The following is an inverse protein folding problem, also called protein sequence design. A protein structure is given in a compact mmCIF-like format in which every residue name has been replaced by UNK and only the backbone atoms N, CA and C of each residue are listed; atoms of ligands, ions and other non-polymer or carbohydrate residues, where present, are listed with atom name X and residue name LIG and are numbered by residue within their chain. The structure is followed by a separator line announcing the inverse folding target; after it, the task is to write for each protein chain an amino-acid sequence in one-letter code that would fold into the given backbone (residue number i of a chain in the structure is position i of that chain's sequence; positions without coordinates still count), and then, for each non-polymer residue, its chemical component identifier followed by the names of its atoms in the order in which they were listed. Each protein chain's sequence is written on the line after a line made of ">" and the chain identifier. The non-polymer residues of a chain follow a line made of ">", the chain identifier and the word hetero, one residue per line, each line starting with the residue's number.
data_IF_377315852675
#
_entry.id   IF_377315852675
#
_cell.length_a   1.000
_cell.length_b   1.000
_cell.length_c   1.000
_cell.angle_alpha   90.00
_cell.angle_beta   90.00
_cell.angle_gamma   90.00
#
_symmetry.space_group_name_H-M   'P 1'
#
loop_
_entity.id
_entity.type
_entity.pdbx_description
1 polymer ?
#
# COMPACT_ATOMS: atom_id res chain seq x y z
N UNK A 1 18.80 -10.28 19.94
CA UNK A 1 18.57 -9.15 18.82
C UNK A 1 18.82 -7.81 18.62
N UNK A 2 20.51 -7.34 18.37
CA UNK A 2 21.13 -6.20 18.94
C UNK A 2 21.36 -5.59 18.23
N UNK A 3 19.90 -5.32 16.81
CA UNK A 3 20.44 -4.61 15.49
C UNK A 3 18.91 -4.26 15.63
N UNK A 4 17.93 -5.10 16.20
CA UNK A 4 16.71 -4.68 15.98
C UNK A 4 16.02 -3.45 17.08
N UNK A 5 15.55 -2.16 16.86
CA UNK A 5 14.97 -0.81 16.93
C UNK A 5 13.59 -0.86 16.63
N UNK A 6 12.84 0.07 17.76
CA UNK A 6 11.59 0.51 17.68
C UNK A 6 11.77 2.22 16.95
N UNK A 7 12.81 2.68 16.47
CA UNK A 7 12.91 3.57 15.70
C UNK A 7 14.16 4.12 15.15
N UNK A 8 13.74 4.75 13.97
CA UNK A 8 15.24 5.54 13.28
C UNK A 8 16.24 5.80 14.27
N UNK A 9 15.99 6.81 15.26
CA UNK A 9 16.63 7.63 16.07
C UNK A 9 17.69 6.54 16.98
N UNK A 10 17.23 5.37 17.14
CA UNK A 10 17.57 4.45 18.35
C UNK A 10 18.77 3.70 17.08
N UNK A 11 17.92 3.61 16.31
CA UNK A 11 18.99 2.48 15.15
C UNK A 11 20.60 3.53 14.82
N UNK A 12 19.76 4.90 14.92
CA UNK A 12 21.21 5.89 14.49
C UNK A 12 22.30 6.09 15.76
N UNK A 13 21.50 6.14 16.96
CA UNK A 13 22.12 6.15 17.99
C UNK A 13 23.31 5.60 18.74
N UNK A 14 23.04 4.05 17.85
CA UNK A 14 23.52 2.77 18.33
C UNK A 14 24.82 2.98 16.89
N UNK A 15 24.45 3.72 16.31
CA UNK A 15 25.79 3.76 15.49
C UNK A 15 26.26 2.72 14.10
N UNK A 16 24.17 2.12 13.99
CA UNK A 16 24.24 1.21 12.91
C UNK A 16 24.52 1.64 11.32
N UNK A 17 24.90 0.90 10.36
CA UNK A 17 24.98 0.81 8.66
C UNK A 17 23.32 1.21 8.75
N UNK A 18 22.62 1.93 8.14
CA UNK A 18 20.94 2.15 8.01
C UNK A 18 20.98 2.10 6.36
N UNK A 19 20.21 1.16 5.78
CA UNK A 19 20.03 0.97 4.46
C UNK A 19 19.36 2.31 4.06
N UNK A 20 20.12 2.93 2.68
CA UNK A 20 19.19 3.98 1.99
C UNK A 20 17.92 3.22 1.19
N UNK A 21 16.39 3.90 1.36
CA UNK A 21 15.35 3.13 0.74
C UNK A 21 15.53 3.65 -0.55
N UNK A 22 14.75 3.23 -1.80
CA UNK A 22 15.03 3.58 -3.11
C UNK A 22 13.42 3.37 -3.62
N UNK A 23 12.81 3.88 -4.75
CA UNK A 23 11.63 4.09 -5.77
C UNK A 23 11.67 4.22 -7.18
N UNK A 24 11.34 3.56 -8.09
CA UNK A 24 11.22 4.63 -8.69
C UNK A 24 10.19 5.25 -9.34
N UNK A 25 10.69 6.59 -9.76
CA UNK A 25 9.52 7.10 -10.39
C UNK A 25 8.67 6.55 -11.25
N UNK A 26 7.58 7.86 -11.81
CA UNK A 26 6.82 7.04 -13.21
C UNK A 26 7.77 7.20 -14.67
N UNK A 27 8.98 7.12 -14.40
CA UNK A 27 9.91 7.61 -15.76
C UNK A 27 10.76 6.70 -15.32
N UNK A 28 10.48 5.63 -14.81
CA UNK A 28 11.65 4.53 -14.61
C UNK A 28 13.09 4.93 -13.67
N UNK A 29 12.44 6.68 -12.89
CA UNK A 29 13.87 6.49 -12.43
C UNK A 29 14.52 5.96 -11.14
N UNK A 30 15.35 5.82 -10.87
CA UNK A 30 15.66 5.26 -9.23
C UNK A 30 16.24 6.59 -8.28
N UNK A 31 15.49 7.13 -7.27
CA UNK A 31 15.22 7.88 -6.28
C UNK A 31 15.22 6.77 -4.94
N UNK A 32 16.07 8.36 -4.58
CA UNK A 32 15.79 7.42 -2.66
C UNK A 32 14.71 8.34 -1.80
N UNK A 33 14.32 7.40 -0.88
CA UNK A 33 13.36 7.81 0.02
C UNK A 33 13.78 8.66 0.93
N UNK A 34 12.55 9.27 1.91
CA UNK A 34 13.42 9.99 2.79
C UNK A 34 13.37 8.54 3.73
N UNK A 35 14.02 8.32 4.61
CA UNK A 35 14.13 7.61 5.74
C UNK A 35 13.05 7.54 7.10
N UNK A 36 11.60 7.28 6.96
CA UNK A 36 11.01 8.21 7.86
C UNK A 36 9.77 6.58 8.52
N UNK A 37 10.76 7.32 9.60
CA UNK A 37 9.73 5.93 10.80
C UNK A 37 8.68 6.70 11.32
N UNK A 38 7.35 7.20 11.22
CA UNK A 38 6.13 7.24 11.52
C UNK A 38 5.63 6.81 13.38
N UNK A 39 5.92 7.18 13.70
CA UNK A 39 5.60 7.35 15.17
C UNK A 39 4.10 6.42 16.04
N UNK A 40 3.35 7.32 15.04
CA UNK A 40 2.06 6.50 15.07
C UNK A 40 1.73 5.38 14.37
N UNK A 41 2.83 4.78 13.37
CA UNK A 41 2.73 3.27 12.85
C UNK A 41 3.15 2.23 13.42
N UNK A 42 3.93 2.95 14.77
CA UNK A 42 4.35 1.78 16.04
C UNK A 42 3.67 0.65 16.13
N UNK A 43 3.85 -0.23 16.17
CA UNK A 43 2.63 -1.77 16.13
C UNK A 43 2.03 -1.97 14.70
N UNK A 44 1.63 -1.11 14.27
CA UNK A 44 2.07 -2.28 12.75
C UNK A 44 2.81 -2.17 11.91
N UNK A 45 4.14 -1.32 12.37
CA UNK A 45 5.29 -1.55 11.32
C UNK A 45 6.47 -0.48 12.03
N UNK A 46 7.78 -0.19 11.30
CA UNK A 46 8.71 0.23 11.54
C UNK A 46 9.44 0.43 12.18
N UNK A 47 9.71 -1.34 12.67
CA UNK A 47 10.52 -2.10 13.43
C UNK A 47 11.66 -2.20 12.37
N UNK A 48 13.14 -1.15 12.67
CA UNK A 48 14.71 -1.75 11.89
C UNK A 48 15.33 -2.98 12.61
N UNK A 49 15.76 -3.50 11.69
CA UNK A 49 16.32 -4.81 12.05
C UNK A 49 17.38 -5.25 10.85
N UNK A 50 17.74 -5.93 11.26
CA UNK A 50 18.82 -7.33 10.26
C UNK A 50 18.34 -8.27 9.81
N UNK A 51 18.56 -9.12 8.80
CA UNK A 51 18.25 -10.44 8.00
C UNK A 51 19.02 -11.35 9.52
N UNK A 52 20.73 -10.97 10.07
CA UNK A 52 20.42 -11.64 11.34
C UNK A 52 20.18 -12.10 12.16
N UNK A 53 19.50 -10.83 12.89
CA UNK A 53 18.82 -10.68 14.05
C UNK A 53 17.19 -11.15 13.74
N UNK A 54 16.37 -11.00 12.97
CA UNK A 54 15.49 -11.75 11.91
C UNK A 54 15.35 -13.50 12.26
N UNK A 55 16.16 -13.56 11.70
CA UNK A 55 16.96 -15.25 11.52
C UNK A 55 16.47 -15.68 12.93
N UNK A 56 17.22 -15.41 14.06
CA UNK A 56 17.13 -15.69 15.45
C UNK A 56 15.97 -15.47 15.93
N UNK A 57 15.18 -14.71 15.46
CA UNK A 57 13.51 -14.31 16.00
C UNK A 57 13.16 -15.69 15.57
N UNK A 58 13.03 -15.83 13.93
CA UNK A 58 12.25 -16.25 13.33
C UNK A 58 12.21 -17.97 13.71
N UNK A 59 13.74 -18.47 14.22
CA UNK A 59 14.45 -19.73 14.70
C UNK A 59 13.97 -20.18 16.21
N UNK A 60 13.69 -18.90 16.99
CA UNK A 60 12.71 -19.16 18.30
C UNK A 60 11.38 -19.79 18.19
N UNK A 61 10.86 -18.89 17.24
CA UNK A 61 9.44 -18.96 16.12
C UNK A 61 9.21 -20.51 16.61
N UNK A 62 10.30 -21.04 15.26
CA UNK A 62 10.01 -22.46 14.59
C UNK A 62 9.90 -23.13 15.90
N UNK A 63 11.23 -22.99 16.70
CA UNK A 63 11.30 -23.81 18.18
C UNK A 63 10.60 -24.03 18.72
N UNK A 64 9.06 -22.93 18.99
CA UNK A 64 8.53 -22.69 20.07
C UNK A 64 9.38 -22.50 21.29
N UNK A 65 10.61 -20.99 21.21
CA UNK A 65 11.34 -21.24 22.42
C UNK A 65 10.32 -20.33 23.50
N UNK A 66 11.04 -20.16 24.38
CA UNK A 66 10.18 -18.87 25.67
C UNK A 66 10.98 -17.86 25.06
N UNK A 67 9.82 -16.23 25.56
CA UNK A 67 8.63 -16.58 26.90
C UNK A 67 7.55 -17.34 26.64
N UNK A 68 7.30 -17.48 25.60
CA UNK A 68 5.71 -17.97 24.79
C UNK A 68 5.58 -19.62 25.21
N UNK A 69 4.51 -19.59 25.87
CA UNK A 69 3.62 -21.06 25.91
C UNK A 69 2.93 -21.13 25.22
N UNK A 70 3.35 -22.94 24.78
CA UNK A 70 2.11 -23.39 23.88
C UNK A 70 1.32 -23.27 23.61
N UNK A 71 0.27 -22.64 24.12
CA UNK A 71 -0.91 -21.79 23.73
C UNK A 71 -0.64 -20.43 23.26
N UNK A 72 0.12 -19.82 24.03
CA UNK A 72 0.36 -18.51 22.84
C UNK A 72 1.06 -18.50 21.48
N UNK A 73 1.84 -19.91 21.25
CA UNK A 73 2.30 -20.28 19.88
C UNK A 73 0.95 -20.60 18.90
N UNK A 74 -0.22 -21.24 19.61
CA UNK A 74 -1.75 -21.74 18.76
C UNK A 74 -2.36 -20.62 18.42
N UNK A 75 -2.24 -19.44 19.59
CA UNK A 75 -3.21 -18.28 19.08
C UNK A 75 -2.24 -17.36 18.04
N UNK A 76 -1.29 -17.58 18.28
CA UNK A 76 -0.17 -16.51 17.20
C UNK A 76 -0.22 -17.03 15.68
N UNK A 77 -0.05 -18.28 15.87
CA UNK A 77 -0.60 -18.87 13.96
C UNK A 77 -1.49 -19.35 13.49
N UNK A 78 -2.58 -19.47 14.84
CA UNK A 78 -4.11 -20.17 14.71
C UNK A 78 -5.08 -18.84 14.12
N UNK A 79 -5.57 -19.27 12.66
CA UNK A 79 -6.59 -18.42 11.99
C UNK A 79 -7.30 -17.96 12.75
N UNK A 80 -7.48 -16.79 13.12
CA UNK A 80 -8.42 -16.00 13.85
C UNK A 80 -9.83 -15.59 13.01
N UNK A 81 -9.25 -14.84 11.69
CA UNK A 81 -10.06 -14.54 10.23
C UNK A 81 -9.90 -15.07 9.16
N UNK A 82 -11.02 -14.41 8.33
CA UNK A 82 -10.64 -14.96 6.50
C UNK A 82 -9.58 -13.28 6.36
N UNK A 83 -9.03 -13.73 5.83
CA UNK A 83 -8.43 -12.86 4.88
C UNK A 83 -8.35 -12.47 3.64
N UNK A 84 -8.64 -14.26 2.66
CA UNK A 84 -9.32 -14.04 1.74
C UNK A 84 -9.91 -15.93 1.54
N UNK A 85 -11.28 -15.08 1.22
CA UNK A 85 -12.18 -16.57 0.98
C UNK A 85 -11.81 -18.01 0.39
N UNK A 86 -11.56 -17.14 -1.55
CA UNK A 86 -11.05 -18.26 -2.24
C UNK A 86 -9.77 -18.12 -2.03
N UNK A 87 -9.17 -19.44 -2.33
CA UNK A 87 -7.99 -19.85 -2.73
C UNK A 87 -7.09 -19.16 -4.00
N UNK A 88 -6.06 -18.45 -4.00
CA UNK A 88 -5.51 -18.00 -4.91
C UNK A 88 -4.02 -19.22 -5.62
N UNK A 89 -4.17 -19.26 -6.44
CA UNK A 89 -3.11 -20.49 -7.07
C UNK A 89 -1.66 -19.59 -6.67
N UNK A 90 -0.62 -20.43 -6.61
CA UNK A 90 -0.73 -21.85 -6.25
C UNK A 90 -1.12 -22.35 -4.68
N UNK A 91 -1.77 -21.20 -3.67
CA UNK A 91 -2.01 -21.92 -2.70
C UNK A 91 -3.51 -22.86 -2.65
N UNK A 92 -3.40 -23.69 -2.06
CA UNK A 92 -4.76 -24.48 -2.47
C UNK A 92 -5.79 -24.58 -0.76
N UNK A 93 -5.59 -23.31 -0.09
CA UNK A 93 -6.64 -23.09 1.28
C UNK A 93 -7.00 -21.73 1.07
N UNK A 94 -8.33 -21.00 1.43
CA UNK A 94 -8.15 -19.81 2.42
C UNK A 94 -7.32 -19.12 2.70
N UNK A 95 -7.03 -17.80 2.32
CA UNK A 95 -5.62 -16.99 3.17
C UNK A 95 -6.64 -16.56 4.61
N UNK A 96 -6.14 -17.40 5.56
CA UNK A 96 -6.49 -16.93 7.43
C UNK A 96 -5.23 -15.91 7.73
N UNK A 97 -5.80 -15.65 8.43
CA UNK A 97 -5.30 -14.01 9.44
C UNK A 97 -5.39 -14.89 10.85
N UNK A 98 -3.98 -14.96 11.37
CA UNK A 98 -4.05 -14.98 12.80
C UNK A 98 -3.12 -14.12 13.40
N UNK A 99 -2.62 -14.15 14.53
CA UNK A 99 -2.19 -12.66 15.16
C UNK A 99 -1.05 -12.14 14.72
N UNK A 100 -1.26 -11.57 13.46
CA UNK A 100 -0.17 -10.88 12.88
C UNK A 100 0.35 -11.62 11.79
N UNK A 101 -0.05 -12.65 10.84
CA UNK A 101 0.44 -13.50 10.14
C UNK A 101 -0.64 -14.39 9.43
N UNK A 102 -0.35 -14.26 7.90
CA UNK A 102 -0.99 -15.40 7.36
C UNK A 102 -0.63 -16.58 6.98
N UNK A 103 -1.97 -17.25 7.07
CA UNK A 103 -1.93 -18.63 7.02
C UNK A 103 -2.93 -19.14 5.58
N UNK A 104 -1.72 -20.09 5.39
CA UNK A 104 -2.29 -20.63 3.98
C UNK A 104 -1.71 -22.46 3.92
N UNK A 105 -2.24 -23.08 2.61
CA UNK A 105 -1.35 -24.18 2.57
C UNK A 105 -1.22 -23.83 0.93
N UNK A 106 0.06 -24.59 1.05
CA UNK A 106 0.84 -24.67 -0.44
C UNK A 106 1.82 -25.77 -0.35
N UNK A 107 1.36 -26.69 -1.15
CA UNK A 107 1.82 -28.26 -1.69
C UNK A 107 1.89 -29.09 -0.74
N UNK A 108 0.76 -29.20 -0.02
CA UNK A 108 0.46 -29.73 1.23
C UNK A 108 1.03 -29.63 2.63
N UNK A 109 1.81 -28.16 2.43
CA UNK A 109 2.49 -28.10 3.71
C UNK A 109 1.53 -26.48 4.42
N UNK A 110 1.59 -26.22 5.55
CA UNK A 110 1.26 -25.05 6.45
C UNK A 110 2.47 -23.72 5.96
N UNK A 111 1.99 -22.72 5.36
CA UNK A 111 3.10 -21.58 5.17
C UNK A 111 2.65 -20.44 5.96
N UNK A 112 3.06 -20.09 7.05
CA UNK A 112 2.87 -19.17 7.71
C UNK A 112 3.86 -17.70 7.61
N UNK A 113 3.21 -16.63 6.98
CA UNK A 113 3.89 -15.53 6.20
C UNK A 113 3.77 -14.54 7.15
N UNK A 114 4.38 -13.28 6.67
CA UNK A 114 4.30 -12.08 6.86
C UNK A 114 5.17 -10.88 6.12
N UNK A 115 4.59 -10.66 4.67
CA UNK A 115 5.06 -9.35 4.39
C UNK A 115 4.88 -7.67 5.21
N UNK A 116 6.47 -7.56 4.36
CA UNK A 116 6.30 -5.83 4.86
C UNK A 116 6.79 -4.85 4.00
N UNK A 117 5.73 -3.90 3.67
CA UNK A 117 6.29 -2.67 2.72
C UNK A 117 5.91 -1.38 3.23
N UNK A 118 6.78 -0.63 2.75
CA UNK A 118 7.33 0.68 3.81
C UNK A 118 8.15 1.07 2.43
N UNK A 119 8.20 2.39 2.74
CA UNK A 119 8.40 3.66 1.51
C UNK A 119 9.91 3.17 1.70
N UNK A 120 10.28 2.35 0.18
CA UNK A 120 11.89 2.41 0.28
C UNK A 120 12.05 1.17 0.24
N UNK A 121 11.39 0.05 1.00
CA UNK A 121 11.53 -0.89 1.61
C UNK A 121 10.46 -2.38 1.39
N UNK A 122 11.00 -3.35 1.13
CA UNK A 122 10.05 -4.64 0.82
C UNK A 122 10.70 -5.48 2.24
N UNK A 123 9.90 -6.56 2.58
CA UNK A 123 10.55 -7.76 3.11
C UNK A 123 9.42 -8.83 2.71
N UNK A 124 9.96 -10.15 3.20
CA UNK A 124 9.12 -11.16 3.45
C UNK A 124 9.45 -12.02 4.71
N UNK A 125 8.77 -12.79 5.72
CA UNK A 125 9.48 -13.15 6.66
C UNK A 125 8.14 -14.79 6.03
N UNK A 126 8.50 -15.63 5.69
CA UNK A 126 7.88 -17.09 5.60
C UNK A 126 8.15 -18.10 6.56
N UNK A 127 7.48 -19.21 7.12
CA UNK A 127 7.86 -20.05 8.01
C UNK A 127 7.09 -21.28 7.28
N UNK A 128 8.02 -22.57 7.35
CA UNK A 128 7.61 -23.80 7.27
C UNK A 128 7.75 -24.64 8.76
N UNK A 129 6.55 -24.48 9.34
CA UNK A 129 7.23 -25.67 10.78
C UNK A 129 7.16 -26.82 10.66
N UNK A 130 6.37 -27.28 9.93
CA UNK A 130 6.73 -29.37 9.87
C UNK A 130 8.25 -29.74 9.76
N UNK A 131 8.70 -28.63 8.46
CA UNK A 131 10.26 -28.54 8.20
C UNK A 131 10.80 -27.97 9.28
N UNK A 132 10.56 -27.23 10.38
CA UNK A 132 11.47 -26.54 11.18
C UNK A 132 12.47 -25.50 10.32
N UNK A 133 11.86 -24.87 9.12
CA UNK A 133 12.35 -24.35 8.26
C UNK A 133 11.84 -22.22 8.06
N UNK A 134 12.43 -21.86 7.79
CA UNK A 134 12.32 -20.41 7.71
C UNK A 134 12.80 -19.42 6.68
N UNK A 135 12.42 -18.62 6.28
CA UNK A 135 12.89 -17.35 5.41
C UNK A 135 12.85 -16.02 5.67
N UNK A 136 13.71 -15.30 5.38
CA UNK A 136 14.04 -13.65 5.66
C UNK A 136 14.49 -12.73 5.32
N UNK A 137 13.72 -12.28 3.95
CA UNK A 137 14.06 -11.26 2.85
C UNK A 137 13.70 -10.12 3.29
N UNK A 138 15.02 -8.86 3.00
CA UNK A 138 14.86 -7.43 3.15
C UNK A 138 15.76 -7.00 1.90
N UNK A 139 15.32 -5.66 1.50
CA UNK A 139 15.54 -5.13 0.83
C UNK A 139 15.00 -3.84 0.71
N UNK A 140 15.80 -3.02 -0.39
CA UNK A 140 15.76 -1.57 -0.42
C UNK A 140 14.66 -0.87 -1.44
N UNK A 141 14.08 -1.60 -2.39
CA UNK A 141 12.97 -0.94 -2.83
C UNK A 141 11.58 -1.73 -2.78
N UNK A 142 10.52 -1.14 -2.42
CA UNK A 142 9.52 -1.88 -2.05
C UNK A 142 9.13 -2.45 -2.98
N UNK A 143 8.31 -2.30 -3.93
CA UNK A 143 7.77 -2.95 -5.17
C UNK A 143 8.42 -4.22 -5.42
N UNK A 144 10.13 -3.73 -5.73
CA UNK A 144 10.62 -4.82 -6.52
C UNK A 144 11.35 -5.59 -5.51
N UNK A 145 11.32 -5.16 -4.06
CA UNK A 145 11.93 -6.50 -3.07
C UNK A 145 10.23 -7.40 -3.01
N UNK A 146 9.84 -6.94 -2.62
CA UNK A 146 8.74 -7.32 -2.28
C UNK A 146 7.92 -8.46 -3.99
N UNK A 147 8.11 -8.21 -4.89
CA UNK A 147 8.27 -9.13 -6.07
C UNK A 147 9.49 -9.96 -5.99
N UNK A 148 10.67 -9.93 -5.89
CA UNK A 148 11.59 -10.78 -5.83
C UNK A 148 11.59 -11.49 -4.52
N UNK A 149 11.32 -11.29 -3.81
CA UNK A 149 10.83 -11.55 -2.15
C UNK A 149 10.10 -13.31 -2.28
N UNK A 150 9.37 -12.89 -2.89
CA UNK A 150 8.32 -14.26 -2.96
C UNK A 150 9.03 -15.02 -3.71
N UNK A 151 9.63 -14.50 -5.13
CA UNK A 151 10.24 -15.78 -6.09
C UNK A 151 11.44 -16.26 -5.21
N UNK A 152 12.20 -15.28 -4.42
CA UNK A 152 13.44 -16.33 -3.64
C UNK A 152 12.96 -16.97 -2.51
N UNK A 153 11.56 -16.65 -1.69
CA UNK A 153 11.24 -18.25 -1.04
C UNK A 153 10.68 -18.90 -1.48
N UNK A 154 9.83 -18.80 -2.60
CA UNK A 154 9.16 -20.26 -2.87
C UNK A 154 9.99 -20.74 -3.94
N UNK A 155 10.71 -20.62 -4.48
CA UNK A 155 11.71 -21.39 -5.26
C UNK A 155 12.90 -22.41 -3.61
N UNK A 156 13.42 -21.25 -2.99
CA UNK A 156 13.85 -22.46 -1.92
C UNK A 156 12.52 -23.33 -1.55
N UNK A 157 11.30 -23.11 -0.96
CA UNK A 157 10.67 -24.00 -0.50
C UNK A 157 10.14 -24.93 -1.58
N UNK A 158 10.05 -24.78 -3.15
CA UNK A 158 10.32 -25.59 -3.84
C UNK A 158 11.56 -26.54 -3.50
N UNK A 159 12.58 -25.89 -3.34
CA UNK A 159 13.68 -27.00 -3.61
C UNK A 159 13.47 -27.69 -1.95
N UNK A 160 13.08 -27.40 -1.05
CA UNK A 160 12.91 -27.93 0.07
C UNK A 160 11.84 -28.96 0.14
N UNK A 161 11.09 -29.11 -0.48
CA UNK A 161 10.15 -30.01 -1.07
C UNK A 161 10.36 -30.88 -2.38
N UNK A 162 11.39 -30.91 -2.90
CA UNK A 162 11.78 -31.68 -3.58
C UNK A 162 10.86 -31.54 -5.07
N UNK A 163 10.19 -30.62 -5.63
CA UNK A 163 9.82 -30.12 -6.47
C UNK A 163 10.11 -29.87 -7.81
N UNK A 164 9.82 -30.60 -8.92
CA UNK A 164 10.58 -30.57 -10.06
C UNK A 164 9.89 -29.48 -10.90
N UNK A 165 11.34 -29.00 -11.47
CA UNK A 165 11.23 -27.67 -12.07
C UNK A 165 10.00 -27.54 -13.03
N UNK A 166 9.69 -28.53 -13.89
CA UNK A 166 8.40 -28.47 -15.01
C UNK A 166 6.97 -28.25 -13.82
N UNK A 167 7.23 -28.58 -12.70
CA UNK A 167 5.93 -28.48 -11.97
C UNK A 167 5.65 -27.54 -10.61
N UNK A 168 7.13 -26.76 -10.85
CA UNK A 168 6.54 -25.42 -10.02
C UNK A 168 5.92 -24.19 -10.87
N UNK A 169 5.44 -23.68 -9.75
CA UNK A 169 4.55 -22.70 -10.27
C UNK A 169 5.08 -21.31 -10.36
N UNK A 170 5.21 -20.24 -11.96
CA UNK A 170 5.61 -19.34 -12.01
C UNK A 170 5.40 -17.96 -11.20
N UNK A 171 6.10 -18.33 -9.84
CA UNK A 171 6.17 -16.86 -9.50
C UNK A 171 7.11 -15.38 -10.10
N UNK A 172 8.11 -16.11 -10.70
CA UNK A 172 8.49 -15.08 -11.86
C UNK A 172 7.21 -14.22 -12.72
N UNK A 173 6.63 -15.24 -13.29
CA UNK A 173 5.27 -14.34 -14.15
C UNK A 173 4.46 -13.49 -12.81
N UNK A 174 4.39 -14.02 -11.67
CA UNK A 174 3.12 -13.40 -10.94
C UNK A 174 4.09 -12.42 -10.56
N UNK A 175 5.14 -12.22 -10.44
CA UNK A 175 6.08 -11.06 -9.63
C UNK A 175 5.98 -9.95 -11.04
N UNK A 176 6.11 -9.90 -12.24
CA UNK A 176 6.33 -9.68 -13.62
C UNK A 176 4.58 -8.89 -13.85
N UNK A 177 3.76 -9.48 -13.61
CA UNK A 177 2.50 -9.15 -13.32
C UNK A 177 2.19 -7.85 -12.14
N UNK A 178 2.55 -8.17 -11.38
CA UNK A 178 2.31 -7.26 -10.19
C UNK A 178 2.93 -6.27 -10.19
N UNK A 179 4.42 -6.27 -10.81
CA UNK A 179 4.75 -5.05 -11.50
C UNK A 179 4.76 -4.46 -11.92
N UNK A 180 3.94 -4.98 -13.36
CA UNK A 180 3.45 -4.46 -14.68
C UNK A 180 2.09 -3.99 -13.94
N UNK A 181 1.25 -4.48 -13.36
CA UNK A 181 0.16 -3.77 -12.82
C UNK A 181 -0.01 -2.58 -12.98
N UNK A 182 -0.85 -1.80 -14.00
CA UNK A 182 -0.18 -0.57 -14.37
C UNK A 182 -0.10 0.72 -13.74
N UNK A 183 0.66 1.46 -13.93
CA UNK A 183 0.33 3.13 -13.35
C UNK A 183 -1.07 3.51 -13.99
N UNK A 184 -2.08 3.76 -13.11
CA UNK A 184 -3.55 4.18 -13.72
C UNK A 184 -3.55 4.49 -14.93
N UNK A 185 -4.12 3.19 -15.74
CA UNK A 185 -5.01 3.84 -17.33
C UNK A 185 -6.23 4.52 -17.29
N UNK A 186 -6.23 4.85 -18.96
CA UNK A 186 -7.90 5.79 -18.87
C UNK A 186 -9.11 4.87 -18.40
N UNK A 187 -8.76 3.71 -18.63
CA UNK A 187 -9.97 2.52 -18.37
C UNK A 187 -9.95 2.85 -16.50
N UNK A 188 -9.32 2.33 -16.16
CA UNK A 188 -9.78 3.13 -14.71
C UNK A 188 -10.45 4.37 -14.05
N UNK A 189 -10.67 5.22 -15.24
CA UNK A 189 -11.39 6.20 -14.84
C UNK A 189 -13.17 5.40 -15.40
N UNK A 190 -13.14 4.87 -16.10
CA UNK A 190 -14.38 4.24 -16.59
C UNK A 190 -14.77 3.18 -15.73
N UNK A 191 -13.89 2.31 -15.08
CA UNK A 191 -13.85 0.76 -14.30
C UNK A 191 -14.73 1.83 -12.99
N UNK A 192 -14.24 2.73 -12.67
CA UNK A 192 -14.79 3.67 -10.90
C UNK A 192 -15.99 4.47 -11.38
N UNK A 193 -16.33 4.53 -12.86
CA UNK A 193 -17.74 5.81 -13.08
C UNK A 193 -17.98 4.58 -14.53
N UNK A 194 -18.93 3.39 -14.72
CA UNK A 194 -19.32 2.28 -15.45
C UNK A 194 -20.31 3.06 -16.34
N UNK A 195 -21.36 4.32 -15.63
CA UNK A 195 -22.16 4.50 -16.25
C UNK A 195 -22.36 6.29 -16.11
N UNK A 196 -21.58 6.69 -17.13
CA UNK A 196 -21.89 8.11 -17.58
C UNK A 196 -22.51 8.62 -18.52
N UNK A 197 -22.49 9.58 -18.83
CA UNK A 197 -23.37 10.05 -19.86
C UNK A 197 -22.71 10.44 -20.83
N UNK A 198 -22.92 10.35 -22.31
CA UNK A 198 -22.07 10.63 -23.36
C UNK A 198 -23.22 11.70 -24.21
N UNK A 199 -22.41 12.97 -24.44
CA UNK A 199 -21.09 13.47 -23.84
C UNK A 199 -20.86 13.61 -22.54
N UNK A 200 -20.14 13.91 -21.55
CA UNK A 200 -20.17 14.14 -19.97
C UNK A 200 -20.73 15.50 -19.74
N UNK A 201 -21.28 15.53 -18.43
CA UNK A 201 -22.22 16.88 -18.22
C UNK A 201 -20.97 17.32 -17.29
N UNK A 202 -20.44 18.57 -18.24
CA UNK A 202 -19.60 19.86 -17.46
C UNK A 202 -20.03 20.33 -16.30
N UNK A 203 -19.05 20.50 -15.43
CA UNK A 203 -18.79 20.42 -13.75
C UNK A 203 -19.60 22.14 -13.98
N UNK A 204 -20.74 21.98 -12.82
CA UNK A 204 -21.52 22.79 -12.59
C UNK A 204 -21.06 24.37 -11.83
N UNK A 205 -19.83 24.77 -11.74
CA UNK A 205 -19.68 26.10 -11.57
C UNK A 205 -18.22 26.41 -12.17
N UNK A 206 -17.50 27.74 -12.36
CA UNK A 206 -15.98 27.23 -12.39
C UNK A 206 -15.23 26.81 -11.80
N UNK A 207 -14.21 26.32 -11.78
CA UNK A 207 -13.27 25.66 -11.29
C UNK A 207 -13.01 26.72 -9.89
N UNK A 208 -13.00 28.19 -9.76
CA UNK A 208 -12.05 28.58 -8.85
C UNK A 208 -13.30 29.01 -7.70
N UNK A 209 -14.33 28.09 -7.91
CA UNK A 209 -15.60 27.68 -6.88
C UNK A 209 -15.27 26.68 -6.09
N UNK A 210 -14.22 26.25 -6.40
CA UNK A 210 -13.36 24.83 -5.91
C UNK A 210 -12.52 24.82 -5.31
N UNK A 211 -11.91 25.98 -5.63
CA UNK A 211 -10.78 26.08 -4.74
C UNK A 211 -10.88 26.25 -2.95
N UNK A 212 -9.99 26.30 -2.37
CA UNK A 212 -9.55 27.03 -0.47
C UNK A 212 -9.78 25.76 0.20
N UNK A 213 -9.84 25.79 1.08
CA UNK A 213 -9.19 24.96 2.28
C UNK A 213 -10.26 24.13 2.78
N UNK A 214 -10.26 23.22 2.87
CA UNK A 214 -11.20 22.04 3.61
C UNK A 214 -10.34 21.21 5.16
N UNK A 215 -11.40 21.55 5.71
CA UNK A 215 -11.27 20.73 6.75
C UNK A 215 -11.71 19.39 6.97
N UNK A 216 -11.38 18.39 8.12
CA UNK A 216 -11.93 17.75 8.66
C UNK A 216 -11.70 16.99 10.04
N UNK A 217 -12.37 16.83 11.00
CA UNK A 217 -11.87 16.31 12.19
C UNK A 217 -10.35 15.10 12.88
N UNK A 218 -10.76 13.94 11.83
CA UNK A 218 -10.27 12.89 11.64
C UNK A 218 -9.15 12.89 10.95
N UNK A 219 -8.53 13.59 9.89
CA UNK A 219 -8.18 13.67 8.76
C UNK A 219 -7.16 14.91 8.15
N UNK A 220 -5.76 14.79 7.68
CA UNK A 220 -5.59 16.50 7.15
C UNK A 220 -6.13 17.09 6.96
N UNK A 221 -5.77 18.62 6.96
CA UNK A 221 -6.87 19.53 6.25
C UNK A 221 -6.24 19.35 4.75
N UNK A 222 -7.36 20.17 4.04
CA UNK A 222 -6.66 20.10 2.31
C UNK A 222 -7.31 21.38 2.03
N UNK A 223 -6.14 21.52 1.08
CA UNK A 223 -6.09 22.96 0.47
C UNK A 223 -6.02 22.72 -1.14
N UNK A 224 -7.09 22.95 -1.85
CA UNK A 224 -7.40 22.71 -3.43
C UNK A 224 -7.07 23.82 -3.92
N UNK A 225 -6.71 23.49 -5.50
CA UNK A 225 -5.69 24.68 -6.16
C UNK A 225 -6.32 24.66 -7.82
N UNK A 226 -5.99 24.92 -9.05
CA UNK A 226 -6.69 24.53 -10.18
C UNK A 226 -5.11 24.95 -10.73
N UNK A 227 -4.56 25.38 -9.68
CA UNK A 227 -2.66 25.62 -10.35
C UNK A 227 -2.32 24.36 -9.68
N UNK A 228 -1.74 23.75 -10.52
CA UNK A 228 -1.12 22.57 -10.27
C UNK A 228 0.52 22.61 -10.50
N UNK A 229 1.22 22.56 -9.93
CA UNK A 229 2.79 21.95 -9.90
C UNK A 229 2.63 20.64 -11.21
N UNK A 230 2.86 20.54 -12.08
CA UNK A 230 2.62 18.87 -12.76
C UNK A 230 3.82 17.82 -12.28
N UNK A 231 3.83 17.74 -11.02
CA UNK A 231 5.15 16.59 -10.15
C UNK A 231 5.01 15.39 -10.45
N UNK A 232 3.37 14.93 -10.75
CA UNK A 232 3.35 13.79 -10.93
C UNK A 232 2.75 13.51 -11.99
N UNK A 233 3.81 13.03 -12.80
CA UNK A 233 3.88 12.53 -14.29
C UNK A 233 2.56 12.62 -15.47
N UNK A 234 2.09 13.83 -15.06
CA UNK A 234 0.59 13.75 -15.91
C UNK A 234 0.09 12.65 -16.73
N UNK A 235 -0.72 12.20 -15.54
CA UNK A 235 -1.98 11.60 -15.93
C UNK A 235 -2.70 12.53 -16.30
N UNK A 236 -3.22 12.40 -18.39
CA UNK A 236 -4.01 12.86 -19.16
C UNK A 236 -5.04 11.70 -19.28
N UNK A 237 -6.49 12.18 -18.78
CA UNK A 237 -7.76 12.40 -18.73
C UNK A 237 -8.05 12.13 -20.42
N UNK A 238 -7.44 11.50 -21.03
CA UNK A 238 -8.10 12.07 -22.52
C UNK A 238 -9.74 12.19 -23.08
N UNK A 239 -10.68 11.12 -21.96
CA UNK A 239 -11.78 11.80 -22.16
C UNK A 239 -12.48 12.19 -21.33
N UNK A 240 -11.99 12.88 -20.45
CA UNK A 240 -12.70 14.03 -19.57
C UNK A 240 -12.72 15.42 -20.09
N UNK A 241 -13.38 16.39 -19.14
CA UNK A 241 -13.68 17.50 -19.80
C UNK A 241 -12.19 18.56 -19.63
N UNK A 242 -11.15 17.89 -19.04
CA UNK A 242 -9.60 18.96 -18.82
C UNK A 242 -9.48 19.42 -17.48
N UNK A 243 -10.61 19.51 -16.89
CA UNK A 243 -10.62 20.48 -15.48
C UNK A 243 -10.11 19.09 -14.45
N UNK A 244 -8.97 20.07 -13.70
CA UNK A 244 -7.82 19.21 -12.69
C UNK A 244 -8.19 20.27 -11.56
N UNK A 245 -7.78 19.55 -10.76
CA UNK A 245 -7.47 20.31 -9.55
C UNK A 245 -6.56 19.75 -8.39
N UNK A 246 -5.49 20.44 -7.88
CA UNK A 246 -4.65 19.60 -6.98
C UNK A 246 -5.16 19.76 -5.42
N UNK A 247 -4.53 18.80 -4.78
CA UNK A 247 -5.05 18.90 -3.40
C UNK A 247 -3.52 18.51 -2.64
N UNK A 248 -3.10 19.85 -1.25
CA UNK A 248 -2.14 19.79 -0.20
C UNK A 248 -2.83 19.53 0.71
N UNK A 249 -1.64 18.76 1.50
CA UNK A 249 -1.84 18.79 2.98
C UNK A 249 -1.65 19.77 3.95
N UNK A 250 -2.12 20.10 4.75
CA UNK A 250 -1.80 21.29 6.10
C UNK A 250 -0.79 20.34 6.17
N UNK A 251 0.34 20.86 6.82
CA UNK A 251 1.61 19.85 7.56
C UNK A 251 1.91 18.62 7.07
N UNK A 252 2.18 18.42 6.06
CA UNK A 252 2.22 17.30 5.01
C UNK A 252 3.48 16.65 5.93
N UNK A 253 4.58 17.10 6.46
CA UNK A 253 5.44 16.21 7.19
C UNK A 253 5.01 15.68 8.45
N UNK A 254 4.15 16.05 8.88
CA UNK A 254 3.50 15.14 10.24
C UNK A 254 2.74 13.40 9.64
N UNK A 255 2.60 13.68 8.38
CA UNK A 255 1.86 12.55 7.78
C UNK A 255 2.31 11.74 6.80
N UNK A 256 3.29 11.93 6.32
CA UNK A 256 4.08 11.38 5.07
C UNK A 256 5.11 11.65 4.36
N UNK A 257 5.92 11.10 4.04
CA UNK A 257 7.47 11.25 3.19
C UNK A 257 7.23 11.66 2.20
N UNK A 258 7.75 12.72 1.74
CA UNK A 258 7.95 12.99 0.30
C UNK A 258 8.33 12.26 -0.91
N UNK A 259 8.17 12.37 -1.93
CA UNK A 259 6.96 12.69 -2.55
C UNK A 259 5.26 11.92 -2.57
N UNK A 260 4.22 12.90 -1.75
CA UNK A 260 2.91 12.90 -2.04
C UNK A 260 2.53 13.70 -2.80
N UNK A 261 1.50 13.59 -3.67
CA UNK A 261 0.98 13.96 -4.93
C UNK A 261 -0.55 13.37 -4.37
N UNK A 262 -1.44 14.50 -4.72
CA UNK A 262 -3.20 14.63 -5.27
C UNK A 262 -3.86 15.23 -5.96
N UNK A 263 -4.26 14.82 -7.11
CA UNK A 263 -4.69 15.27 -7.77
C UNK A 263 -5.62 14.94 -8.31
N UNK A 264 -7.20 15.49 -9.16
CA UNK A 264 -8.34 15.40 -8.98
C UNK A 264 -9.32 15.92 -10.36
N UNK A 265 -9.47 14.59 -11.21
CA UNK A 265 -9.56 14.87 -12.61
C UNK A 265 -10.90 14.94 -12.37
N UNK A 266 -12.00 15.85 -13.52
CA UNK A 266 -13.75 16.14 -12.81
C UNK A 266 -13.89 15.01 -14.64
N UNK A 267 -14.68 14.12 -13.99
CA UNK A 267 -15.39 13.05 -15.26
C UNK A 267 -16.82 13.55 -15.66
N UNK A 268 -17.60 13.69 -14.61
CA UNK A 268 -19.06 14.44 -15.53
C UNK A 268 -19.88 14.77 -14.03
N UNK A 269 -20.68 15.93 -14.31
CA UNK A 269 -21.29 16.50 -13.55
C UNK A 269 -20.68 17.03 -12.03
N UNK A 270 -20.89 16.03 -11.18
CA UNK A 270 -20.32 16.63 -9.57
C UNK A 270 -19.34 15.24 -8.86
N UNK A 271 -19.33 14.05 -10.05
CA UNK A 271 -18.01 13.16 -10.42
C UNK A 271 -16.74 13.29 -10.34
N UNK A 272 -15.61 13.20 -9.96
CA UNK A 272 -14.40 13.51 -9.92
C UNK A 272 -13.70 12.13 -9.76
N UNK A 273 -12.12 11.75 -10.08
CA UNK A 273 -11.28 10.71 -9.80
C UNK A 273 -10.14 11.26 -8.92
N UNK A 274 -10.11 11.43 -7.68
CA UNK A 274 -8.50 11.60 -6.68
C UNK A 274 -7.35 10.45 -6.88
N UNK A 275 -6.48 11.03 -7.66
CA UNK A 275 -5.27 9.90 -8.06
C UNK A 275 -4.15 10.66 -6.53
N UNK A 276 -3.91 9.42 -6.12
CA UNK A 276 -2.94 9.68 -5.33
C UNK A 276 -1.49 8.75 -5.84
N UNK A 277 -0.93 9.93 -5.89
CA UNK A 277 0.81 9.33 -6.13
C UNK A 277 1.49 9.12 -4.68
N UNK A 278 2.13 8.00 -4.37
CA UNK A 278 3.41 8.12 -3.20
C UNK A 278 4.69 6.98 -3.56
N UNK A 279 5.48 7.88 -3.61
CA UNK A 279 6.92 7.57 -3.98
C UNK A 279 6.62 6.02 -5.37
N UNK A 280 6.06 7.03 -6.29
CA UNK A 280 5.61 6.52 -7.99
C UNK A 280 4.65 5.72 -7.32
N UNK A 281 3.93 4.89 -5.99
CA UNK A 281 2.81 4.37 -6.58
C UNK A 281 2.13 5.05 -6.78
N UNK A 282 0.79 4.69 -7.07
CA UNK A 282 -0.15 5.20 -8.29
C UNK A 282 -1.70 5.17 -7.26
N UNK A 283 -3.05 5.53 -7.42
CA UNK A 283 -3.94 4.94 -6.92
C UNK A 283 -5.06 5.87 -7.10
N UNK A 284 -6.42 5.22 -7.49
CA UNK A 284 -7.24 6.35 -7.74
C UNK A 284 -8.75 5.56 -7.07
N UNK A 285 -9.40 6.67 -6.53
CA UNK A 285 -10.55 6.85 -5.84
C UNK A 285 -12.16 7.52 -6.25
N UNK A 286 -13.05 6.98 -6.55
CA UNK A 286 -14.01 8.14 -6.39
C UNK A 286 -14.02 9.32 -5.60
N UNK A 287 -14.42 10.61 -6.55
CA UNK A 287 -14.46 11.64 -5.18
C UNK A 287 -15.38 12.32 -6.03
N UNK A 288 -16.39 13.37 -4.95
CA UNK A 288 -17.10 14.19 -5.53
C UNK A 288 -17.07 15.26 -4.30
N UNK A 289 -18.48 16.29 -5.17
CA UNK A 289 -18.14 17.97 -4.45
C UNK A 289 -19.30 18.01 -4.29
N UNK A 290 -20.00 18.45 -3.24
CA UNK A 290 -21.31 19.38 -3.11
C UNK A 290 -21.59 20.39 -3.27
N UNK A 291 -22.31 21.00 -3.42
CA UNK A 291 -22.65 22.84 -3.92
C UNK A 291 -22.91 23.14 -2.82
N UNK A 292 -23.19 24.15 -2.11
CA UNK A 292 -23.34 25.12 -0.93
C UNK A 292 -24.80 25.34 -1.31
N UNK A 293 -25.99 25.92 -0.19
CA UNK A 293 -27.15 25.98 -0.71
C UNK A 293 -26.90 27.24 -1.73
N UNK A 294 -26.14 28.27 -1.48
CA UNK A 294 -26.14 29.22 -2.57
C UNK A 294 -25.97 29.10 -3.98
N UNK A 295 -25.82 28.03 -4.50
CA UNK A 295 -24.84 27.45 -5.45
C UNK A 295 -23.89 28.20 -6.09
N UNK A 296 -23.06 28.80 -5.49
CA UNK A 296 -22.29 29.93 -5.84
C UNK A 296 -20.97 29.01 -5.52
N UNK A 297 -20.58 28.34 -4.18
CA UNK A 297 -19.33 27.55 -4.11
C UNK A 297 -19.52 25.68 -3.66
N UNK A 298 -18.63 25.64 -4.10
CA UNK A 298 -18.99 24.00 -3.55
C UNK A 298 -18.31 24.17 -1.30
N UNK A 299 -19.42 23.31 -1.09
CA UNK A 299 -19.29 23.17 0.47
C UNK A 299 -18.57 22.06 1.42
N UNK A 300 -18.29 20.77 0.31
CA UNK A 300 -17.55 19.82 0.77
C UNK A 300 -16.78 19.40 -0.48
N UNK A 301 -15.83 18.36 -0.05
CA UNK A 301 -15.11 17.56 -1.00
C UNK A 301 -15.08 16.20 -0.14
N UNK A 302 -15.38 15.17 -0.97
CA UNK A 302 -15.74 13.55 -0.74
C UNK A 302 -14.78 12.93 -1.58
N UNK A 303 -14.19 11.74 -0.87
CA UNK A 303 -13.38 10.73 -1.73
C UNK A 303 -13.49 9.26 -0.80
N UNK A 304 -13.33 8.26 -1.51
CA UNK A 304 -13.42 6.89 -1.26
C UNK A 304 -11.88 6.43 -1.07
N UNK A 305 -11.12 6.98 -0.03
CA UNK A 305 -9.77 7.01 0.41
C UNK A 305 -9.14 5.47 0.85
N UNK A 306 -10.45 4.68 1.22
CA UNK A 306 -9.97 3.17 1.39
C UNK A 306 -11.08 2.58 0.14
N UNK A 307 -10.45 0.85 -0.15
CA UNK A 307 -11.54 0.00 -1.32
C UNK A 307 -12.86 -0.22 -0.65
N UNK A 308 -12.69 0.10 0.77
CA UNK A 308 -13.73 -1.10 1.27
C UNK A 308 -15.25 0.08 1.08
N UNK A 309 -14.78 1.67 1.50
CA UNK A 309 -15.88 2.50 1.44
C UNK A 309 -16.71 2.88 -0.41
N UNK A 310 -16.27 2.24 -1.13
CA UNK A 310 -16.38 2.18 -2.59
C UNK A 310 -17.56 0.81 -2.97
N UNK A 311 -17.34 -0.02 -2.12
CA UNK A 311 -18.55 -1.35 -1.43
C UNK A 311 -19.71 -0.57 -0.83
N UNK A 312 -20.04 0.50 0.26
CA UNK A 312 -20.69 0.82 0.93
C UNK A 312 -21.48 2.29 0.55
N UNK A 313 -20.33 2.89 -0.45
CA UNK A 313 -20.52 4.00 -1.07
C UNK A 313 -20.42 5.05 -0.39
N UNK A 314 -19.65 5.23 0.70
CA UNK A 314 -19.15 6.04 1.77
C UNK A 314 -17.95 7.01 1.43
N UNK A 315 -17.92 8.24 1.88
CA UNK A 315 -16.48 9.06 1.41
C UNK A 315 -16.21 9.85 3.21
N UNK A 316 -15.27 9.90 2.89
CA UNK A 316 -14.93 10.80 3.92
C UNK A 316 -15.33 12.26 3.37
N UNK A 317 -15.66 12.93 4.32
CA UNK A 317 -16.63 14.69 3.20
C UNK A 317 -15.47 15.43 4.38
N UNK A 318 -14.71 15.87 4.00
CA UNK A 318 -13.73 17.59 4.18
C UNK A 318 -14.65 18.91 3.65
N UNK A 319 -15.38 19.57 4.88
CA UNK A 319 -15.93 20.71 5.04
C UNK A 319 -14.85 22.08 4.58
N UNK A 320 -15.16 23.22 3.65
CA UNK A 320 -14.64 24.00 3.20
C UNK A 320 -14.73 24.74 4.31
N UNK A 321 -14.01 25.89 4.60
CA UNK A 321 -14.26 27.15 5.33
C UNK A 321 -13.58 28.70 4.41
#
# INVERSE_FOLDING_TARGET
>A
MSETYLSLADAQRAGRNISQGYYLDTNDRLLSTQRVSMRSSRGAGNIISSVADFAKWISTLLRRGPPLSEATYRALFGGHSIASKEPEAPFVSPALYGMGWVVQTYRGETVIQHAGSQYGFGSLVALLPKRKLGTVIMGNNMRGTNAAADIIAFDFIDDVLDIPEDERFDWRRRADERLAADPLTTDTFRELHPFLPDPPLLYPLNLSAYEGMFIHAAYPNLTLSSDCNDAAGGIVYANGTGAKLCASLVKPGDYFPKPLSLEMYHVSGSSWVLVTTIAGAMSAARAEFRLGADGRKVSHMGAEVESSMARTGEKIWWARV
#
